data_IF_450351754300
#
_entry.id   IF_450351754300
#
_cell.length_a   1.000
_cell.length_b   1.000
_cell.length_c   1.000
_cell.angle_alpha   90.00
_cell.angle_beta   90.00
_cell.angle_gamma   90.00
#
_symmetry.space_group_name_H-M   'P 1'
#
loop_
_entity.id
_entity.type
_entity.pdbx_description
1 polymer ?
#
# COMPACT_ATOMS: atom_id res chain seq x y z
N UNK A 1 -4.81 74.14 3.79
CA UNK A 1 -4.11 73.35 3.18
C UNK A 1 -3.76 71.91 4.04
N UNK A 2 -3.65 70.66 3.50
CA UNK A 2 -3.41 69.66 4.24
C UNK A 2 -3.12 68.84 5.44
N UNK A 3 -4.69 68.53 6.06
CA UNK A 3 -4.68 67.34 6.80
C UNK A 3 -6.03 66.65 7.29
N UNK A 4 -6.24 66.42 5.75
CA UNK A 4 -7.26 65.18 5.41
C UNK A 4 -7.22 64.49 5.17
N UNK A 5 -6.00 63.94 4.65
CA UNK A 5 -5.81 62.56 4.01
C UNK A 5 -5.16 61.32 4.69
N UNK A 6 -4.87 61.57 5.78
CA UNK A 6 -4.20 60.19 6.67
C UNK A 6 -4.82 59.27 7.40
N UNK A 7 -6.46 59.39 7.32
CA UNK A 7 -6.86 58.55 7.84
C UNK A 7 -7.70 57.57 7.46
N UNK A 8 -7.55 57.48 6.02
CA UNK A 8 -8.30 56.17 5.34
C UNK A 8 -7.57 55.28 5.22
N UNK A 9 -5.92 55.07 5.10
CA UNK A 9 -5.02 54.12 4.80
C UNK A 9 -4.90 53.22 5.96
N UNK A 10 -5.59 53.06 7.61
CA UNK A 10 -5.34 52.30 8.37
C UNK A 10 -6.62 51.21 8.60
N UNK A 11 -7.88 51.55 7.62
CA UNK A 11 -9.24 50.01 7.87
C UNK A 11 -9.33 49.29 6.53
N UNK A 12 -7.78 49.68 5.97
CA UNK A 12 -7.80 48.33 4.41
C UNK A 12 -6.79 47.11 5.69
N UNK A 13 -6.44 46.66 6.42
CA UNK A 13 -5.68 45.56 7.19
C UNK A 13 -6.62 44.63 8.54
N UNK A 14 -8.24 44.50 8.22
CA UNK A 14 -8.31 43.60 9.00
C UNK A 14 -9.61 42.87 8.33
N UNK A 15 -9.54 42.74 7.22
CA UNK A 15 -9.99 41.71 6.53
C UNK A 15 -9.26 40.35 6.70
N UNK A 16 -8.87 39.94 7.40
CA UNK A 16 -8.14 38.87 8.25
C UNK A 16 -8.83 37.77 7.98
N UNK A 17 -9.13 36.42 6.86
CA UNK A 17 -10.14 35.88 6.39
C UNK A 17 -9.85 34.83 8.28
N UNK A 18 -11.18 35.06 8.79
CA UNK A 18 -11.21 33.64 10.15
C UNK A 18 -12.15 32.79 8.97
N UNK A 19 -11.06 31.40 8.95
CA UNK A 19 -11.92 30.25 8.36
C UNK A 19 -12.00 28.95 9.75
N UNK A 20 -12.86 29.60 10.50
CA UNK A 20 -12.86 28.38 11.41
C UNK A 20 -14.15 27.33 10.91
N UNK A 21 -13.59 26.66 10.57
CA UNK A 21 -14.65 25.51 10.19
C UNK A 21 -14.46 24.64 11.49
N UNK A 22 -15.25 24.70 12.24
CA UNK A 22 -15.54 23.60 13.24
C UNK A 22 -15.56 22.43 12.97
N UNK A 23 -14.81 22.00 13.24
CA UNK A 23 -14.94 20.16 12.99
C UNK A 23 -16.07 20.16 14.14
N UNK A 24 -17.01 19.79 13.35
CA UNK A 24 -17.83 18.86 14.37
C UNK A 24 -17.35 17.51 14.59
N UNK A 25 -16.33 17.36 15.48
CA UNK A 25 -16.57 15.68 15.48
C UNK A 25 -17.60 14.86 16.39
N UNK A 26 -18.99 14.93 14.95
CA UNK A 26 -19.68 13.45 15.51
C UNK A 26 -19.24 12.82 15.87
N UNK A 27 -18.85 12.26 17.23
CA UNK A 27 -19.00 11.33 17.60
C UNK A 27 -19.80 10.43 17.14
N UNK A 28 -20.01 9.69 16.01
CA UNK A 28 -21.10 8.55 15.84
C UNK A 28 -20.10 7.17 15.83
N UNK A 29 -20.99 6.59 17.22
CA UNK A 29 -20.89 5.29 17.57
C UNK A 29 -21.56 4.83 16.13
N UNK A 30 -20.51 4.51 15.05
CA UNK A 30 -20.82 3.82 14.26
C UNK A 30 -20.24 1.94 14.60
N UNK A 31 -21.11 1.33 14.84
CA UNK A 31 -21.36 -0.22 14.67
C UNK A 31 -20.63 -0.97 13.48
N UNK A 32 -19.78 -1.84 14.22
CA UNK A 32 -19.13 -2.43 13.28
C UNK A 32 -19.96 -3.00 11.87
N UNK A 33 -19.89 -2.61 10.86
CA UNK A 33 -21.01 -3.25 9.82
C UNK A 33 -20.28 -4.68 9.41
N UNK A 34 -21.38 -5.09 10.17
CA UNK A 34 -21.34 -7.26 9.91
C UNK A 34 -20.98 -7.93 8.91
N UNK A 35 -21.27 -7.14 7.47
CA UNK A 35 -21.27 -8.14 5.61
C UNK A 35 -20.60 -6.94 5.06
N UNK A 36 -19.12 -7.24 5.34
CA UNK A 36 -17.88 -6.82 4.28
C UNK A 36 -17.91 -7.94 3.42
N UNK A 37 -17.77 -7.94 2.30
CA UNK A 37 -18.04 -9.07 1.09
C UNK A 37 -16.48 -8.79 1.11
N UNK A 38 -16.11 -10.64 0.51
CA UNK A 38 -15.09 -10.76 0.43
C UNK A 38 -14.37 -10.66 -1.04
N UNK A 39 -12.61 -9.44 -0.96
CA UNK A 39 -11.69 -9.56 -1.39
C UNK A 39 -11.62 -10.65 -2.47
N UNK A 40 -11.22 -11.76 -2.10
CA UNK A 40 -10.92 -12.68 -2.64
C UNK A 40 -12.05 -13.44 -3.42
N UNK A 41 -13.00 -12.83 -4.35
CA UNK A 41 -14.05 -13.54 -4.89
C UNK A 41 -14.26 -14.37 -6.21
N UNK A 42 -12.79 -14.34 -6.46
CA UNK A 42 -12.71 -14.99 -7.92
C UNK A 42 -11.73 -16.10 -7.80
N UNK A 43 -11.55 -16.83 -8.83
CA UNK A 43 -10.83 -18.39 -8.92
C UNK A 43 -9.52 -17.92 -9.21
N UNK A 44 -8.74 -19.07 -8.53
CA UNK A 44 -7.28 -18.59 -8.13
C UNK A 44 -6.62 -20.10 -8.07
N UNK A 45 -5.38 -20.88 -8.19
CA UNK A 45 -4.88 -22.00 -8.15
C UNK A 45 -3.16 -21.22 -6.70
N UNK A 46 -3.24 -20.04 -7.12
CA UNK A 46 -2.15 -20.19 -6.42
C UNK A 46 -1.69 -18.99 -6.10
N UNK A 47 -1.50 -18.36 -4.47
CA UNK A 47 -0.93 -16.95 -3.92
C UNK A 47 0.29 -17.00 -3.64
N UNK A 48 1.24 -15.81 -4.51
CA UNK A 48 2.63 -15.99 -3.96
C UNK A 48 2.63 -14.42 -3.68
N UNK A 49 3.61 -14.25 -2.34
CA UNK A 49 3.86 -12.66 -1.88
C UNK A 49 5.09 -13.29 -2.43
N UNK A 50 6.16 -11.54 -2.37
CA UNK A 50 7.76 -11.48 -2.58
C UNK A 50 7.60 -10.18 -2.64
N UNK A 51 9.25 -10.01 -2.13
CA UNK A 51 9.77 -8.90 -1.96
C UNK A 51 10.97 -8.69 -3.18
N UNK A 52 10.94 -7.94 -3.96
CA UNK A 52 12.40 -7.65 -5.05
C UNK A 52 13.15 -6.62 -4.40
N UNK A 53 14.18 -6.94 -4.91
CA UNK A 53 15.80 -6.27 -4.64
C UNK A 53 15.89 -5.25 -5.18
N UNK A 54 15.70 -5.03 -6.76
CA UNK A 54 14.96 -3.90 -7.51
C UNK A 54 13.86 -3.47 -7.74
N UNK A 55 13.11 -2.53 -7.43
CA UNK A 55 11.44 -2.26 -7.64
C UNK A 55 11.01 -2.53 -8.80
N UNK A 56 11.86 -2.11 -9.74
CA UNK A 56 11.99 -2.04 -11.41
C UNK A 56 11.74 -3.34 -11.96
N UNK A 57 12.37 -4.28 -11.37
CA UNK A 57 12.69 -5.75 -11.80
C UNK A 57 11.37 -6.25 -11.95
N UNK A 58 10.34 -6.40 -11.30
CA UNK A 58 8.96 -6.03 -11.31
C UNK A 58 8.38 -5.78 -12.11
N UNK A 59 8.40 -4.17 -12.36
CA UNK A 59 7.17 -3.16 -12.95
C UNK A 59 7.87 -2.64 -14.12
N UNK A 60 7.72 -3.14 -15.33
CA UNK A 60 7.93 -3.31 -16.27
C UNK A 60 6.36 -2.28 -17.02
N UNK A 61 5.40 -1.85 -15.77
CA UNK A 61 3.99 -1.34 -16.47
C UNK A 61 2.72 -2.39 -17.40
N UNK A 62 3.40 -3.53 -17.54
CA UNK A 62 2.46 -4.69 -18.14
C UNK A 62 2.23 -5.84 -16.88
N UNK A 63 1.06 -5.66 -16.61
CA UNK A 63 0.89 -7.05 -15.66
C UNK A 63 -0.08 -7.92 -16.31
N UNK A 64 -0.05 -7.51 -17.73
CA UNK A 64 -0.92 -8.48 -18.33
C UNK A 64 -0.19 -9.19 -19.00
N UNK A 65 1.49 -9.34 -18.90
CA UNK A 65 1.87 -10.29 -19.58
C UNK A 65 2.46 -11.33 -18.64
N UNK A 66 2.15 -12.87 -19.24
CA UNK A 66 2.43 -14.07 -19.05
C UNK A 66 3.35 -14.18 -18.03
N UNK A 67 3.29 -13.91 -16.80
CA UNK A 67 4.62 -13.64 -15.53
C UNK A 67 5.09 -14.87 -15.43
N UNK A 68 6.78 -14.69 -16.55
CA UNK A 68 7.86 -15.29 -16.04
C UNK A 68 8.09 -15.22 -14.45
N UNK A 69 7.70 -16.12 -13.64
CA UNK A 69 8.09 -16.65 -12.07
C UNK A 69 9.73 -16.34 -12.33
N UNK A 70 10.71 -16.99 -13.39
CA UNK A 70 12.03 -17.55 -13.56
C UNK A 70 12.70 -16.45 -13.36
N UNK A 71 12.16 -15.25 -14.02
CA UNK A 71 12.67 -14.25 -13.98
C UNK A 71 12.72 -13.24 -12.65
N UNK A 72 12.16 -13.58 -11.40
CA UNK A 72 12.41 -13.55 -10.21
C UNK A 72 13.97 -13.70 -9.73
N UNK A 73 14.99 -13.30 -10.64
CA UNK A 73 16.34 -13.70 -9.72
C UNK A 73 17.04 -13.07 -9.01
N UNK A 74 16.25 -11.76 -8.40
CA UNK A 74 16.40 -11.45 -7.36
C UNK A 74 15.16 -11.02 -6.20
N UNK A 75 14.31 -12.05 -6.26
CA UNK A 75 13.36 -11.78 -5.20
C UNK A 75 13.43 -13.23 -4.10
N UNK A 76 12.61 -12.55 -2.74
CA UNK A 76 12.47 -13.57 -1.58
C UNK A 76 11.00 -13.71 -1.97
N UNK A 77 10.25 -14.89 -2.38
CA UNK A 77 9.17 -15.01 -2.62
C UNK A 77 8.56 -16.25 -1.52
N UNK A 78 7.07 -16.31 -1.31
CA UNK A 78 6.52 -17.12 -0.57
C UNK A 78 5.13 -17.53 -1.11
N UNK A 79 5.02 -19.07 -1.11
CA UNK A 79 3.68 -19.39 -1.58
C UNK A 79 3.05 -19.46 -0.28
N UNK A 80 1.77 -18.94 -0.11
CA UNK A 80 0.73 -18.53 0.47
C UNK A 80 -0.38 -19.96 1.22
N UNK A 81 -0.19 -20.27 2.26
CA UNK A 81 -1.01 -21.74 2.38
C UNK A 81 -2.29 -21.29 2.91
N UNK A 82 -3.49 -21.78 3.10
CA UNK A 82 -5.04 -21.41 3.13
C UNK A 82 -5.17 -21.02 4.17
N UNK A 83 -4.44 -21.16 5.40
CA UNK A 83 -4.29 -20.30 6.33
C UNK A 83 -4.05 -18.16 6.08
N UNK A 84 -2.69 -18.30 5.82
CA UNK A 84 -2.33 -17.27 5.22
C UNK A 84 -3.27 -16.25 4.05
N UNK A 85 -3.77 -17.07 3.24
CA UNK A 85 -5.06 -16.58 2.17
C UNK A 85 -5.97 -16.55 2.84
N UNK A 86 -6.38 -16.66 3.89
CA UNK A 86 -8.06 -16.43 4.67
C UNK A 86 -7.49 -15.25 5.53
N UNK A 87 -6.29 -15.34 6.46
CA UNK A 87 -6.13 -13.97 6.58
C UNK A 87 -5.44 -13.06 5.90
N UNK A 88 -5.37 -12.98 4.78
CA UNK A 88 -5.32 -12.52 3.68
C UNK A 88 -6.25 -11.74 3.31
N UNK A 89 -7.42 -12.71 3.06
CA UNK A 89 -8.85 -12.05 2.47
C UNK A 89 -9.55 -10.97 3.64
N UNK A 90 -9.27 -11.18 4.90
CA UNK A 90 -9.94 -10.81 5.98
C UNK A 90 -8.98 -8.80 5.96
N UNK A 91 -7.68 -9.10 5.31
CA UNK A 91 -7.09 -7.77 5.94
C UNK A 91 -7.42 -6.91 4.55
N UNK A 92 -7.33 -7.60 3.59
CA UNK A 92 -8.08 -6.89 2.00
C UNK A 92 -9.33 -6.34 2.21
N UNK A 93 -10.67 -7.14 2.78
CA UNK A 93 -11.95 -7.12 2.80
C UNK A 93 -12.11 -6.25 4.09
N UNK A 94 -11.30 -5.30 4.71
CA UNK A 94 -11.41 -4.72 5.57
C UNK A 94 -11.72 -5.14 7.13
N UNK A 95 -11.93 -6.11 7.50
CA UNK A 95 -12.33 -7.13 8.46
C UNK A 95 -11.49 -7.02 9.62
N UNK A 96 -10.06 -7.08 9.26
CA UNK A 96 -8.75 -6.09 10.34
C UNK A 96 -8.69 -4.80 10.28
N UNK A 97 -8.92 -3.82 10.16
CA UNK A 97 -8.79 -2.55 9.81
C UNK A 97 -9.79 -2.11 11.84
N UNK A 98 -9.01 -1.43 12.30
CA UNK A 98 -9.00 -0.82 13.68
C UNK A 98 -9.96 0.35 13.31
N UNK A 99 -9.32 1.60 12.22
CA UNK A 99 -10.12 2.46 12.27
C UNK A 99 -10.82 2.76 10.62
N UNK A 100 -12.08 2.79 9.89
CA UNK A 100 -12.61 3.06 8.80
C UNK A 100 -11.51 3.83 8.12
N UNK A 101 -11.29 5.28 7.97
CA UNK A 101 -9.73 6.10 8.20
C UNK A 101 -8.39 5.80 7.22
N UNK A 102 -8.42 4.67 7.52
CA UNK A 102 -6.93 3.98 7.36
C UNK A 102 -6.94 3.33 6.15
N UNK A 103 -7.61 3.26 5.23
CA UNK A 103 -7.03 2.19 4.29
C UNK A 103 -5.80 3.19 3.22
N UNK A 104 -5.09 2.28 2.69
CA UNK A 104 -4.18 2.48 2.13
C UNK A 104 -4.49 3.32 0.59
N UNK A 105 -3.55 4.30 0.56
CA UNK A 105 -4.14 5.17 -0.50
C UNK A 105 -3.46 4.75 -2.04
N UNK A 106 -4.27 4.86 -3.03
CA UNK A 106 -3.58 4.53 -4.33
C UNK A 106 -2.86 5.52 -5.04
N UNK A 107 -1.53 5.05 -5.89
CA UNK A 107 -1.27 5.75 -6.77
C UNK A 107 -0.50 5.38 -7.58
N UNK A 108 -0.52 5.99 -8.76
CA UNK A 108 -0.09 5.24 -10.43
C UNK A 108 1.27 5.30 -10.45
N UNK A 109 1.99 6.16 -9.63
CA UNK A 109 3.73 5.66 -9.90
C UNK A 109 4.14 6.06 -8.77
N UNK A 110 4.90 4.79 -8.12
CA UNK A 110 5.65 4.99 -6.88
C UNK A 110 6.60 3.73 -7.12
N UNK A 111 7.45 2.96 -6.21
CA UNK A 111 8.60 2.35 -6.36
C UNK A 111 7.76 1.25 -5.29
N UNK A 112 7.58 0.29 -6.14
CA UNK A 112 7.30 -1.24 -5.20
C UNK A 112 7.99 -2.23 -4.99
N UNK A 113 8.00 -2.85 -3.84
CA UNK A 113 9.05 -3.15 -3.32
C UNK A 113 8.16 -4.90 -2.88
N UNK A 114 6.90 -4.94 -2.18
CA UNK A 114 6.72 -6.03 -1.72
C UNK A 114 5.12 -6.23 -2.18
N UNK A 115 4.75 -7.52 -3.00
CA UNK A 115 4.16 -8.22 -4.26
C UNK A 115 3.60 -8.90 -3.73
N UNK A 116 2.06 -9.13 -4.11
CA UNK A 116 1.09 -10.33 -3.83
C UNK A 116 0.57 -10.98 -5.31
N UNK A 117 0.39 -11.64 -5.80
CA UNK A 117 -0.25 -12.26 -7.05
C UNK A 117 -1.32 -13.50 -6.76
N UNK A 118 -2.00 -13.33 -7.91
CA UNK A 118 -2.93 -14.55 -7.70
C UNK A 118 -2.99 -14.93 -8.88
N UNK A 119 -2.86 -16.23 -9.53
CA UNK A 119 -2.60 -17.44 -10.73
C UNK A 119 -3.66 -17.74 -10.10
N UNK A 120 -3.95 -18.47 -11.79
CA UNK A 120 -4.63 -19.71 -12.24
C UNK A 120 -4.01 -19.70 -13.61
N UNK A 121 -4.19 -21.12 -13.21
CA UNK A 121 -3.00 -22.28 -14.72
C UNK A 121 -2.00 -21.43 -15.12
N UNK A 122 -1.60 -20.41 -14.38
CA UNK A 122 -0.29 -19.88 -14.68
C UNK A 122 -0.46 -18.81 -15.09
N UNK A 123 -1.87 -18.19 -15.01
CA UNK A 123 -2.20 -16.75 -15.67
C UNK A 123 -2.61 -16.07 -14.68
N UNK A 124 -2.19 -14.44 -14.62
CA UNK A 124 -1.95 -13.30 -13.65
C UNK A 124 -3.88 -13.12 -13.53
N UNK A 125 -4.10 -13.96 -12.68
CA UNK A 125 -5.64 -13.04 -12.50
C UNK A 125 -6.17 -11.98 -11.49
N UNK A 126 -5.34 -11.31 -10.77
CA UNK A 126 -5.23 -10.40 -9.62
C UNK A 126 -3.61 -9.81 -8.60
N UNK A 127 -3.50 -8.72 -8.68
CA UNK A 127 -2.38 -8.50 -8.27
C UNK A 127 -2.38 -7.57 -6.88
N UNK A 128 -1.80 -6.90 -6.08
CA UNK A 128 -1.62 -6.09 -5.15
C UNK A 128 0.01 -5.71 -4.85
N UNK A 129 0.34 -4.57 -5.30
CA UNK A 129 1.17 -4.12 -5.30
C UNK A 129 1.60 -3.01 -4.42
N UNK A 130 2.60 -2.93 -3.28
CA UNK A 130 2.86 -2.58 -2.28
C UNK A 130 4.36 -1.58 -2.13
N UNK A 131 4.52 0.09 -1.43
CA UNK A 131 5.42 0.35 -1.46
C UNK A 131 5.00 1.00 -0.04
N UNK A 132 6.21 0.60 1.30
CA UNK A 132 6.02 1.37 2.11
C UNK A 132 6.72 2.71 2.43
N UNK A 133 7.90 3.11 1.47
CA UNK A 133 8.77 3.90 1.01
C UNK A 133 7.49 4.83 1.02
N UNK A 134 6.63 4.64 -0.39
CA UNK A 134 5.78 6.33 -0.62
C UNK A 134 4.58 5.74 0.03
N UNK A 135 3.97 4.69 0.79
CA UNK A 135 2.45 4.41 1.65
C UNK A 135 1.68 4.64 0.71
N UNK A 136 2.20 3.69 -0.20
CA UNK A 136 1.05 3.43 -1.40
C UNK A 136 0.86 2.18 -1.91
N UNK A 137 -0.17 1.99 -2.59
CA UNK A 137 -0.59 0.50 -2.97
C UNK A 137 -1.01 1.04 -4.35
N UNK A 138 -0.99 -0.04 -5.23
CA UNK A 138 -2.01 -0.35 -6.84
C UNK A 138 -2.30 -1.50 -6.55
N UNK A 139 -3.53 -2.19 -7.28
CA UNK A 139 -3.67 -3.70 -7.77
C UNK A 139 -4.88 -3.95 -8.65
N UNK A 140 -5.05 -4.57 -9.12
CA UNK A 140 -6.41 -5.05 -10.07
C UNK A 140 -7.51 -4.50 -9.64
N UNK A 141 -7.48 -4.46 -8.30
CA UNK A 141 -9.24 -3.60 -7.45
C UNK A 141 -8.86 -3.16 -5.93
N UNK A 142 -9.60 -1.88 -5.72
CA UNK A 142 -9.20 -1.57 -4.64
C UNK A 142 -9.44 -2.42 -3.25
N UNK A 143 -8.62 -2.54 -2.32
CA UNK A 143 -8.26 -3.07 -1.50
C UNK A 143 -8.66 -2.14 0.05
N UNK A 144 -9.51 -2.97 1.11
CA UNK A 144 -9.85 -1.70 2.10
C UNK A 144 -8.83 -1.62 3.05
N UNK A 145 -8.11 -2.74 3.38
CA UNK A 145 -6.42 -2.72 3.83
C UNK A 145 -5.78 -1.51 4.09
N UNK A 146 -5.07 -1.59 5.61
CA UNK A 146 -4.36 -0.09 6.07
C UNK A 146 -2.66 -0.60 5.56
N UNK A 147 -2.21 0.35 5.36
CA UNK A 147 -0.37 0.10 5.05
C UNK A 147 0.31 -0.54 6.60
N UNK A 148 -0.34 -0.45 7.66
CA UNK A 148 -0.43 -1.29 9.12
C UNK A 148 -0.62 -2.69 8.29
N UNK A 149 -1.50 -3.34 8.65
CA UNK A 149 -2.00 -4.59 7.80
C UNK A 149 -0.90 -5.12 6.74
N UNK A 150 -0.39 -4.59 5.82
CA UNK A 150 0.10 -5.11 4.81
C UNK A 150 1.81 -5.07 5.47
N UNK A 151 2.27 -4.27 6.36
CA UNK A 151 3.63 -4.32 6.87
C UNK A 151 3.46 -5.68 7.90
N UNK A 152 2.64 -5.90 8.70
CA UNK A 152 2.44 -6.61 9.49
C UNK A 152 2.24 -8.26 8.73
N UNK A 153 1.75 -8.42 7.90
CA UNK A 153 1.38 -9.17 6.94
C UNK A 153 2.99 -9.79 6.04
N UNK A 154 3.34 -8.72 5.74
CA UNK A 154 4.76 -9.27 4.98
C UNK A 154 5.31 -9.79 5.89
N UNK A 155 5.46 -8.71 7.45
CA UNK A 155 6.92 -9.70 8.00
C UNK A 155 6.04 -10.50 8.55
N UNK A 156 5.53 -11.14 9.04
CA UNK A 156 5.03 -12.71 9.22
C UNK A 156 5.43 -13.79 7.89
N UNK A 157 5.39 -13.25 6.83
CA UNK A 157 5.82 -13.99 5.98
C UNK A 157 7.52 -14.04 5.71
N UNK A 158 7.96 -13.45 7.14
CA UNK A 158 9.38 -13.32 7.06
C UNK A 158 9.72 -12.40 5.69
N UNK A 159 9.26 -11.63 4.92
CA UNK A 159 9.13 -10.77 4.26
C UNK A 159 9.38 -9.08 4.20
N UNK A 160 10.83 -9.22 5.09
CA UNK A 160 11.14 -7.69 5.99
C UNK A 160 10.87 -6.83 4.95
N UNK A 161 9.83 -5.73 5.91
CA UNK A 161 9.43 -4.69 5.06
C UNK A 161 10.48 -3.35 6.09
N UNK A 162 10.54 -2.51 4.79
CA UNK A 162 11.60 -1.25 5.14
C UNK A 162 10.73 0.41 4.87
N UNK A 163 11.23 1.10 5.48
CA UNK A 163 10.67 2.13 5.42
C UNK A 163 11.38 3.41 4.72
N UNK A 164 12.87 2.69 4.66
CA UNK A 164 14.31 3.29 4.27
C UNK A 164 14.43 2.78 2.73
N UNK A 165 14.69 3.29 1.82
CA UNK A 165 15.12 2.81 0.34
C UNK A 165 16.79 2.06 0.96
N UNK A 166 17.47 2.70 1.55
CA UNK A 166 19.14 2.45 1.65
C UNK A 166 19.11 1.05 2.82
N UNK A 167 18.12 0.64 3.73
CA UNK A 167 17.95 0.03 4.42
C UNK A 167 17.47 -1.26 3.46
N UNK A 168 16.25 -1.26 2.70
CA UNK A 168 16.08 -2.49 1.78
C UNK A 168 17.47 -2.61 1.10
N UNK A 169 17.70 -2.40 0.60
CA UNK A 169 19.28 -2.45 -0.22
C UNK A 169 20.09 -2.98 0.18
N UNK A 170 20.65 -2.33 1.76
CA UNK A 170 21.46 -3.00 2.30
C UNK A 170 20.91 -4.65 2.53
N UNK A 171 19.75 -4.66 2.60
CA UNK A 171 19.67 -6.15 3.33
C UNK A 171 18.92 -7.12 2.26
N UNK A 172 18.95 -6.43 1.13
CA UNK A 172 18.13 -7.44 -0.28
C UNK A 172 19.79 -7.57 -0.68
N UNK A 173 20.68 -6.90 -1.34
CA UNK A 173 22.06 -7.11 -1.46
C UNK A 173 22.59 -7.87 -0.49
N UNK A 174 22.73 -7.88 0.46
CA UNK A 174 23.47 -8.89 1.65
C UNK A 174 22.95 -10.56 1.44
N UNK A 175 21.42 -10.64 0.65
CA UNK A 175 20.59 -11.54 0.17
C UNK A 175 21.47 -12.39 -1.47
N UNK A 176 21.18 -11.15 -1.76
CA UNK A 176 21.99 -11.61 -3.25
C UNK A 176 23.62 -12.43 -3.40
N UNK A 177 24.06 -11.62 -2.31
CA UNK A 177 25.66 -11.73 -1.98
C UNK A 177 25.75 -13.36 -1.56
N UNK A 178 24.35 -13.91 -0.65
CA UNK A 178 24.67 -15.04 0.15
C UNK A 178 24.22 -16.08 -1.09
N UNK A 179 23.79 -15.52 -2.22
CA UNK A 179 22.92 -16.92 -3.37
C UNK A 179 24.03 -16.99 -4.46
N UNK A 180 24.78 -16.02 -4.62
CA UNK A 180 25.88 -16.31 -5.75
C UNK A 180 26.97 -16.92 -4.95
N UNK A 181 27.28 -17.25 -3.50
CA UNK A 181 28.28 -17.98 -3.41
C UNK A 181 28.07 -19.48 -3.25
N UNK A 182 26.53 -19.69 -4.18
CA UNK A 182 26.47 -21.47 -3.93
C UNK A 182 26.45 -21.69 -5.47
#
# INVERSE_FOLDING_TARGET
MIKLFSLIVLCLLIAGCKKDSENKVVKTKITQNKNLKDYIDFEYDEVIAFASVNPMDYYDGDFDRELNVKKFKDTVSRKLNPAQIRELNDILSGRKNQKIYSVAAIADCFYPRHNIIFLNKNKLVNHIVVCFECNRIKGSKPSLASMKNFRDFFNSLGLKVFDNPIEHSAYYDSIQLMHKKK
#
